data_IF_082915655621
#
_entry.id   IF_082915655621
#
_cell.length_a   1.000
_cell.length_b   1.000
_cell.length_c   1.000
_cell.angle_alpha   90.00
_cell.angle_beta   90.00
_cell.angle_gamma   90.00
#
_symmetry.space_group_name_H-M   'P 1'
#
loop_
_entity.id
_entity.type
_entity.pdbx_description
1 polymer ?
#
# COMPACT_ATOMS: atom_id res chain seq x y z
N UNK A 1 -31.51 -12.86 8.26
CA UNK A 1 -30.31 -12.83 8.65
C UNK A 1 -29.76 -11.27 8.55
N UNK A 2 -28.76 -10.41 9.30
CA UNK A 2 -27.93 -9.50 9.05
C UNK A 2 -26.37 -9.81 8.52
N UNK A 3 -25.82 -9.69 7.52
CA UNK A 3 -25.04 -10.12 6.73
C UNK A 3 -23.82 -8.83 7.86
N UNK A 4 -24.28 -7.60 8.22
CA UNK A 4 -23.15 -6.81 9.06
C UNK A 4 -24.64 -5.85 9.83
N UNK A 5 -23.59 -5.40 10.95
CA UNK A 5 -24.22 -4.32 11.26
C UNK A 5 -23.25 -3.65 11.72
N UNK A 6 -23.73 -2.01 11.37
CA UNK A 6 -22.64 -1.27 11.57
C UNK A 6 -23.03 -0.31 12.72
N UNK A 7 -22.82 -0.06 13.91
CA UNK A 7 -22.81 0.82 14.89
C UNK A 7 -22.00 2.37 14.90
N UNK A 8 -22.70 3.15 14.24
CA UNK A 8 -21.95 4.40 14.52
C UNK A 8 -21.91 5.22 15.55
N UNK A 9 -20.80 5.35 16.11
CA UNK A 9 -20.33 5.45 17.42
C UNK A 9 -20.81 7.15 17.66
N UNK A 10 -21.73 7.01 17.90
CA UNK A 10 -21.75 8.88 17.74
C UNK A 10 -21.49 9.16 19.72
N UNK A 11 -20.63 9.73 20.22
CA UNK A 11 -20.04 10.19 21.28
C UNK A 11 -19.88 11.81 21.21
N UNK A 12 -21.00 11.72 22.24
CA UNK A 12 -20.90 13.37 22.96
C UNK A 12 -19.86 14.40 22.92
N UNK A 13 -19.53 15.61 22.66
CA UNK A 13 -18.11 16.40 22.87
C UNK A 13 -16.91 16.11 21.91
N UNK A 14 -17.14 15.05 20.95
CA UNK A 14 -16.18 14.53 19.83
C UNK A 14 -16.20 15.50 18.46
N UNK A 15 -15.21 15.81 18.05
CA UNK A 15 -14.74 16.74 16.82
C UNK A 15 -15.24 15.43 15.91
N UNK A 16 -15.39 15.72 14.29
CA UNK A 16 -15.90 15.53 13.50
C UNK A 16 -14.66 15.94 11.97
N UNK A 17 -13.76 15.19 11.43
CA UNK A 17 -12.96 15.46 10.38
C UNK A 17 -13.62 14.94 9.12
N UNK A 18 -14.57 14.79 8.03
CA UNK A 18 -14.90 14.13 6.73
C UNK A 18 -14.15 14.76 5.81
N UNK A 19 -13.27 13.66 4.75
CA UNK A 19 -12.65 14.12 3.47
C UNK A 19 -13.00 13.19 2.73
N UNK A 20 -14.16 13.38 1.80
CA UNK A 20 -13.62 12.78 0.47
C UNK A 20 -12.92 12.28 -0.59
N UNK A 21 -12.67 11.38 -1.18
CA UNK A 21 -11.37 11.13 -1.95
C UNK A 21 -11.51 10.09 -2.98
N UNK A 22 -10.78 10.30 -3.69
CA UNK A 22 -10.49 9.05 -4.61
C UNK A 22 -9.86 7.70 -4.45
N UNK A 23 -9.77 6.62 -4.30
CA UNK A 23 -8.73 5.39 -4.32
C UNK A 23 -7.86 5.90 -5.48
N UNK A 24 -6.46 5.56 -5.60
CA UNK A 24 -5.66 5.81 -6.53
C UNK A 24 -5.80 5.21 -7.47
N UNK A 25 -5.87 5.65 -8.74
CA UNK A 25 -5.59 4.95 -10.32
C UNK A 25 -4.39 4.37 -10.10
N UNK A 26 -3.97 3.19 -9.64
CA UNK A 26 -2.34 2.52 -9.79
C UNK A 26 -1.57 2.92 -8.64
N UNK A 27 -0.51 3.64 -8.90
CA UNK A 27 0.43 4.73 -7.81
C UNK A 27 0.16 6.59 -8.10
N UNK A 28 -0.95 6.55 -8.81
CA UNK A 28 -1.17 8.49 -8.99
C UNK A 28 -0.99 9.51 -7.72
N UNK A 29 0.33 10.10 -7.39
CA UNK A 29 0.03 10.58 -6.15
C UNK A 29 -1.37 12.00 -6.10
N UNK A 30 -1.94 12.44 -7.59
CA UNK A 30 -3.26 13.08 -7.70
C UNK A 30 -4.06 12.79 -6.90
N UNK A 31 -4.62 11.78 -6.39
CA UNK A 31 -5.73 10.95 -5.76
C UNK A 31 -5.27 10.37 -4.66
N UNK A 32 -3.98 10.22 -4.57
CA UNK A 32 -3.68 9.47 -2.95
C UNK A 32 -4.40 10.84 -1.92
N UNK A 33 -5.25 10.02 -1.32
CA UNK A 33 -6.06 10.88 -0.33
C UNK A 33 -4.56 10.81 1.22
N UNK A 34 -4.38 11.24 1.58
CA UNK A 34 -3.61 11.78 2.39
C UNK A 34 -3.95 13.28 3.26
N UNK A 35 -3.97 12.95 4.50
CA UNK A 35 -4.14 14.46 5.56
C UNK A 35 -2.71 14.64 6.52
N UNK A 36 -3.04 15.83 6.61
CA UNK A 36 -1.38 16.15 7.43
C UNK A 36 -2.86 16.46 9.03
N UNK A 37 -2.72 15.83 9.62
CA UNK A 37 -3.31 15.93 11.26
C UNK A 37 -2.32 16.74 11.91
N UNK A 38 -2.42 17.72 13.01
CA UNK A 38 -1.68 18.71 14.28
C UNK A 38 -2.85 18.29 15.29
N UNK A 39 -2.46 17.24 16.63
CA UNK A 39 -2.49 17.70 17.51
C UNK A 39 -2.00 18.71 18.82
N UNK A 40 -2.42 19.07 19.27
CA UNK A 40 -2.18 20.55 19.98
C UNK A 40 -1.61 19.85 21.27
N UNK A 41 -2.42 18.34 21.88
CA UNK A 41 -2.07 18.36 22.81
C UNK A 41 -3.13 16.30 22.60
N UNK A 42 -2.49 15.87 23.82
CA UNK A 42 -3.32 14.43 24.14
C UNK A 42 -4.73 14.34 23.30
N UNK A 43 -4.66 13.83 22.58
CA UNK A 43 -6.10 13.58 21.63
C UNK A 43 -6.42 12.00 21.33
N UNK A 44 -7.31 11.37 21.55
CA UNK A 44 -8.25 10.20 21.65
C UNK A 44 -8.44 10.20 19.78
N UNK A 45 -8.50 9.50 19.08
CA UNK A 45 -8.90 9.20 17.70
C UNK A 45 -8.79 8.24 17.09
N UNK A 46 -10.41 8.16 16.48
CA UNK A 46 -10.99 6.73 15.89
C UNK A 46 -11.30 7.58 14.41
N UNK A 47 -10.74 7.04 13.55
CA UNK A 47 -9.91 6.56 12.11
C UNK A 47 -11.08 6.00 11.20
N UNK A 48 -11.95 6.14 10.36
CA UNK A 48 -12.41 4.93 9.48
C UNK A 48 -12.71 5.91 8.63
N UNK A 49 -11.95 4.52 7.39
CA UNK A 49 -12.47 4.60 6.13
C UNK A 49 -13.44 3.54 5.33
N UNK A 50 -14.53 4.64 4.84
CA UNK A 50 -15.45 3.81 4.35
C UNK A 50 -15.51 3.87 2.77
N UNK A 51 -15.74 2.91 1.75
CA UNK A 51 -16.02 2.80 0.50
C UNK A 51 -17.04 3.39 0.05
N UNK A 52 -17.33 3.84 -1.51
CA UNK A 52 -18.20 3.87 -1.71
C UNK A 52 -19.37 2.56 -2.13
N UNK A 53 -20.43 3.30 -1.23
CA UNK A 53 -21.54 1.84 -1.42
C UNK A 53 -21.57 0.96 -2.74
N UNK A 54 -22.16 -0.17 -3.02
CA UNK A 54 -22.55 -0.50 -3.84
C UNK A 54 -23.85 -0.85 -4.86
N UNK A 55 -25.00 -0.32 -4.15
CA UNK A 55 -26.30 -0.41 -4.21
C UNK A 55 -27.02 -0.10 -5.43
N UNK A 56 -26.39 0.74 -6.37
CA UNK A 56 -26.96 0.94 -7.54
C UNK A 56 -26.55 -0.55 -8.48
N UNK A 57 -27.12 -0.52 -9.36
CA UNK A 57 -26.68 -1.89 -10.57
C UNK A 57 -25.90 -1.35 -11.32
N UNK A 58 -25.25 -0.33 -11.47
CA UNK A 58 -24.34 -0.32 -12.36
C UNK A 58 -23.08 -0.59 -11.73
N UNK A 59 -22.91 -0.70 -10.61
CA UNK A 59 -21.83 -1.06 -9.23
C UNK A 59 -21.72 -2.04 -8.49
N UNK A 60 -23.14 -3.05 -8.82
CA UNK A 60 -22.98 -4.04 -8.31
C UNK A 60 -22.16 -5.33 -8.51
N UNK A 61 -21.92 -5.13 -9.43
CA UNK A 61 -20.84 -6.23 -10.39
C UNK A 61 -19.46 -5.85 -9.61
N UNK A 62 -18.79 -5.02 -9.09
CA UNK A 62 -17.55 -4.31 -8.36
C UNK A 62 -17.35 -5.13 -6.88
N UNK A 63 -15.92 -6.32 -7.24
CA UNK A 63 -15.66 -6.57 -5.89
C UNK A 63 -15.72 -5.45 -4.58
N UNK A 64 -16.06 -5.32 -3.30
CA UNK A 64 -15.45 -4.67 -2.35
C UNK A 64 -14.20 -4.84 -2.38
N UNK A 65 -13.53 -3.22 -2.18
CA UNK A 65 -12.39 -2.67 -1.88
C UNK A 65 -11.37 -3.48 -0.36
N UNK A 66 -10.02 -3.33 -0.97
CA UNK A 66 -9.38 -4.02 0.23
C UNK A 66 -8.67 -2.74 1.11
N UNK A 67 -9.60 -2.16 1.71
CA UNK A 67 -9.21 -1.10 2.74
C UNK A 67 -7.95 -0.98 3.52
N UNK A 68 -7.00 -0.31 3.92
CA UNK A 68 -6.32 0.19 4.74
C UNK A 68 -5.98 2.04 4.89
N UNK A 69 -6.65 2.22 6.65
CA UNK A 69 -5.85 3.13 6.65
C UNK A 69 -4.43 3.17 7.74
N UNK A 70 -3.35 4.17 7.18
CA UNK A 70 -2.18 3.88 8.06
C UNK A 70 -1.67 5.16 8.81
N UNK A 71 -1.06 5.69 9.76
CA UNK A 71 -1.23 6.88 10.29
C UNK A 71 0.00 6.66 10.88
N UNK A 72 1.10 7.80 10.31
CA UNK A 72 2.78 7.71 10.46
C UNK A 72 2.65 9.27 11.83
N UNK A 73 3.67 8.98 12.09
CA UNK A 73 4.40 10.17 12.95
C UNK A 73 5.05 10.70 11.33
N UNK A 74 5.08 12.34 11.53
CA UNK A 74 5.72 13.54 10.56
C UNK A 74 6.29 14.67 11.23
N UNK A 75 6.95 15.52 10.75
CA UNK A 75 7.61 16.74 10.74
C UNK A 75 6.74 17.89 10.34
N UNK A 76 6.80 19.05 11.27
CA UNK A 76 6.06 19.94 10.33
C UNK A 76 6.74 20.34 9.25
N UNK A 77 5.58 20.98 8.60
CA UNK A 77 6.39 21.81 7.02
C UNK A 77 5.51 21.27 5.88
N UNK A 78 5.33 21.81 4.93
CA UNK A 78 4.68 21.77 3.14
C UNK A 78 5.16 20.30 3.45
N UNK A 79 6.04 19.89 3.34
CA UNK A 79 6.74 18.37 2.35
C UNK A 79 6.58 17.20 3.67
N UNK A 80 5.07 17.19 4.06
CA UNK A 80 4.97 15.67 4.83
C UNK A 80 5.61 14.34 4.26
N UNK A 81 6.42 13.92 5.61
CA UNK A 81 7.03 12.36 4.92
C UNK A 81 7.02 11.44 5.89
N UNK A 82 6.88 9.87 5.35
CA UNK A 82 6.13 9.27 5.78
C UNK A 82 7.60 9.07 6.90
N UNK A 83 7.30 8.98 8.47
CA UNK A 83 8.11 8.47 9.62
C UNK A 83 7.83 7.66 10.23
N UNK A 84 7.60 7.71 11.43
CA UNK A 84 7.15 6.34 12.50
C UNK A 84 5.57 6.00 12.38
N UNK A 85 5.66 4.49 12.22
CA UNK A 85 3.86 4.20 12.20
C UNK A 85 3.65 4.13 13.45
N UNK A 86 2.71 4.65 13.62
CA UNK A 86 1.58 5.30 15.12
C UNK A 86 0.54 4.38 15.22
N UNK A 87 -0.05 4.16 14.22
CA UNK A 87 -1.53 3.44 14.22
C UNK A 87 -1.87 2.68 12.28
N UNK A 88 -2.42 1.50 12.20
CA UNK A 88 -3.21 1.50 11.38
C UNK A 88 -4.47 0.44 11.59
N UNK A 89 -5.55 0.59 10.30
CA UNK A 89 -6.42 -0.48 10.83
C UNK A 89 -5.99 -2.13 10.12
N UNK A 90 -6.71 -2.88 10.35
CA UNK A 90 -6.45 -4.58 9.72
C UNK A 90 -7.03 -4.01 8.50
N UNK A 91 -6.23 -4.96 7.54
CA UNK A 91 -6.60 -4.18 5.82
C UNK A 91 -7.63 -5.44 5.39
N UNK A 92 -8.74 -5.32 4.81
CA UNK A 92 -9.73 -6.44 4.59
C UNK A 92 -10.23 -5.99 3.48
N UNK A 93 -10.87 -6.77 2.50
CA UNK A 93 -12.23 -6.35 1.55
C UNK A 93 -13.43 -6.28 2.52
N UNK A 94 -13.46 -5.16 2.69
CA UNK A 94 -14.96 -4.45 3.48
C UNK A 94 -15.25 -3.38 2.98
N UNK A 95 -16.88 -2.90 3.36
CA UNK A 95 -17.60 -1.90 3.17
C UNK A 95 -16.65 -0.59 3.62
N UNK A 96 -16.09 -1.15 4.90
CA UNK A 96 -15.12 -0.19 6.04
C UNK A 96 -13.82 -0.84 6.37
N UNK A 97 -12.63 -0.03 7.34
CA UNK A 97 -12.03 -0.35 8.15
C UNK A 97 -11.68 0.85 8.70
N UNK A 98 -11.44 0.53 10.11
CA UNK A 98 -10.95 1.69 11.03
C UNK A 98 -10.03 1.40 11.84
N UNK A 99 -8.97 2.14 12.66
CA UNK A 99 -8.54 2.18 14.14
C UNK A 99 -8.33 2.78 14.74
N UNK A 100 -8.38 2.85 15.75
CA UNK A 100 -8.10 3.66 17.51
C UNK A 100 -6.60 4.48 18.00
N UNK A 101 -6.42 5.36 17.84
CA UNK A 101 -5.18 5.82 18.75
C UNK A 101 -5.56 6.76 19.47
N UNK A 102 -4.59 6.88 20.37
CA UNK A 102 -4.41 7.90 21.60
C UNK A 102 -3.39 9.01 21.06
N UNK A 103 -3.54 10.00 20.19
CA UNK A 103 -1.85 11.22 19.14
C UNK A 103 -1.93 11.84 20.73
N UNK A 104 -0.13 11.74 20.83
CA UNK A 104 0.53 12.49 21.73
C UNK A 104 0.33 14.20 20.67
N UNK A 105 0.77 15.27 21.70
CA UNK A 105 1.06 16.49 20.79
C UNK A 105 2.32 16.12 19.60
N UNK A 106 1.70 16.45 18.53
CA UNK A 106 2.56 16.65 17.47
C UNK A 106 1.79 16.33 16.10
N UNK A 107 2.61 15.70 15.13
CA UNK A 107 2.11 16.03 13.50
C UNK A 107 2.19 14.35 12.78
N UNK A 108 0.82 13.81 12.49
CA UNK A 108 0.45 12.64 11.99
C UNK A 108 0.31 12.83 10.39
N UNK A 109 1.17 12.04 9.61
CA UNK A 109 0.61 11.92 8.38
C UNK A 109 -0.80 10.28 7.76
N UNK A 110 -1.92 10.95 7.56
CA UNK A 110 -3.22 9.38 7.67
C UNK A 110 -3.08 9.61 6.00
N UNK A 111 -2.82 7.74 5.76
CA UNK A 111 -2.83 7.53 4.20
C UNK A 111 -3.88 6.53 4.16
N UNK A 112 -4.57 6.43 3.11
CA UNK A 112 -5.88 5.62 2.61
C UNK A 112 -5.16 5.08 1.39
N UNK A 113 -5.22 3.42 1.74
CA UNK A 113 -4.49 2.71 0.54
C UNK A 113 -6.13 1.58 0.56
N UNK A 114 -6.01 1.08 -0.75
CA UNK A 114 -6.08 -0.20 -1.51
C UNK A 114 -5.68 -0.05 -2.68
N UNK A 115 -5.75 -1.44 -3.34
CA UNK A 115 -4.97 -1.75 -4.89
C UNK A 115 -5.93 -2.94 -5.15
N UNK A 116 -6.78 -3.21 -4.71
CA UNK A 116 -7.67 -4.91 -5.65
C UNK A 116 -8.08 -4.22 -6.80
N UNK A 117 -8.39 -2.61 -6.81
CA UNK A 117 -9.06 -2.16 -8.05
C UNK A 117 -8.01 -1.75 -9.31
N UNK A 118 -6.52 -2.05 -9.01
CA UNK A 118 -5.67 -1.89 -10.03
C UNK A 118 -5.53 -2.25 -11.38
N UNK A 119 -5.95 -3.46 -11.47
CA UNK A 119 -6.10 -4.09 -12.83
C UNK A 119 -7.26 -4.89 -12.95
N UNK A 120 -8.55 -4.02 -12.55
CA UNK A 120 -9.70 -4.62 -13.02
C UNK A 120 -10.30 -4.01 -14.20
N UNK A 121 -10.04 -3.46 -15.09
CA UNK A 121 -9.92 -2.65 -16.25
C UNK A 121 -11.02 -1.24 -16.30
N UNK A 122 -11.14 -1.13 -14.92
CA UNK A 122 -11.78 0.65 -14.44
C UNK A 122 -10.96 2.19 -15.29
N UNK A 123 -9.71 1.75 -15.70
CA UNK A 123 -9.58 2.35 -16.67
C UNK A 123 -9.97 2.53 -18.02
N UNK A 124 -10.61 1.62 -19.18
CA UNK A 124 -11.16 1.46 -20.05
C UNK A 124 -12.76 2.14 -19.73
N UNK A 125 -13.25 2.25 -18.43
CA UNK A 125 -14.62 3.33 -18.26
C UNK A 125 -14.49 4.28 -18.02
N UNK A 126 -13.57 5.35 -18.16
CA UNK A 126 -13.44 6.30 -17.60
C UNK A 126 -13.20 7.50 -16.71
N UNK A 127 -13.26 8.79 -16.46
CA UNK A 127 -12.51 8.78 -15.32
C UNK A 127 -13.53 8.95 -13.96
N UNK A 128 -14.42 8.89 -14.23
CA UNK A 128 -15.70 8.70 -13.75
C UNK A 128 -15.83 7.07 -12.39
N UNK A 129 -15.32 6.42 -12.80
CA UNK A 129 -15.27 4.76 -12.77
C UNK A 129 -14.42 4.62 -11.41
N UNK A 130 -13.41 5.41 -10.80
CA UNK A 130 -13.00 4.94 -9.91
C UNK A 130 -13.09 5.33 -8.47
N UNK A 131 -12.85 3.62 -7.65
CA UNK A 131 -13.68 3.72 -6.49
C UNK A 131 -13.53 5.20 -5.63
N UNK A 132 -14.63 5.82 -5.45
CA UNK A 132 -14.94 6.66 -4.27
C UNK A 132 -14.56 6.22 -2.82
N UNK A 133 -13.82 7.20 -1.83
CA UNK A 133 -14.11 6.42 0.07
C UNK A 133 -14.19 7.79 0.65
N UNK A 134 -14.94 7.60 1.83
CA UNK A 134 -14.63 8.84 3.35
C UNK A 134 -13.72 8.51 3.86
N UNK A 135 -12.77 9.30 4.28
CA UNK A 135 -12.06 8.95 5.67
C UNK A 135 -12.64 9.94 6.53
N UNK A 136 -13.01 9.52 7.73
CA UNK A 136 -13.76 9.90 8.64
C UNK A 136 -12.80 9.65 9.58
N UNK A 137 -12.31 11.17 10.83
CA UNK A 137 -11.40 11.16 12.02
C UNK A 137 -12.50 11.85 13.35
N UNK A 138 -13.31 10.70 14.06
CA UNK A 138 -13.77 11.41 15.58
C UNK A 138 -12.35 11.20 16.13
N UNK A 139 -12.53 12.58 16.90
CA UNK A 139 -11.83 12.78 18.24
C UNK A 139 -12.25 13.95 19.29
N UNK A 140 -11.30 13.30 20.42
CA UNK A 140 -12.20 13.83 21.43
C UNK A 140 -11.59 15.53 21.52
N UNK A 141 -10.63 15.97 21.41
CA UNK A 141 -10.26 17.21 20.69
C UNK A 141 -10.43 17.55 19.52
N UNK A 142 -10.18 19.14 19.36
CA UNK A 142 -10.06 19.33 18.12
C UNK A 142 -8.42 19.14 17.08
N UNK A 143 -8.63 18.46 16.15
CA UNK A 143 -7.16 19.05 15.48
C UNK A 143 -7.46 19.37 14.32
N UNK A 144 -6.10 20.21 13.89
CA UNK A 144 -5.68 21.15 12.93
C UNK A 144 -5.56 19.94 11.30
N UNK A 145 -6.29 20.49 10.12
CA UNK A 145 -5.61 19.07 8.90
C UNK A 145 -5.58 20.24 7.92
N UNK A 146 -5.03 19.67 7.38
CA UNK A 146 -4.76 19.67 5.88
C UNK A 146 -3.84 19.09 4.63
N UNK A 147 -4.35 19.38 3.77
CA UNK A 147 -3.84 18.17 2.83
C UNK A 147 -2.46 18.91 2.09
N UNK A 148 -0.92 17.63 2.15
CA UNK A 148 0.00 18.27 2.85
C UNK A 148 0.55 17.72 1.05
N UNK A 149 1.55 18.92 0.48
CA UNK A 149 2.26 18.32 -1.19
C UNK A 149 3.10 16.79 -1.16
N UNK A 150 2.44 16.16 -1.97
CA UNK A 150 2.48 14.86 -2.14
C UNK A 150 3.55 14.38 -2.88
N UNK A 151 5.17 13.67 -2.15
CA UNK A 151 6.32 13.42 -3.03
C UNK A 151 5.63 11.87 -4.12
N UNK A 152 6.19 11.87 -5.53
CA UNK A 152 5.86 11.05 -5.91
C UNK A 152 6.09 9.52 -5.18
N UNK A 153 6.28 9.13 -4.78
CA UNK A 153 7.13 7.63 -3.91
C UNK A 153 6.08 7.82 -2.45
N UNK A 154 5.15 8.41 -2.12
CA UNK A 154 4.88 8.58 -1.21
C UNK A 154 3.96 6.64 -0.24
N UNK A 155 3.27 6.72 -1.77
CA UNK A 155 3.35 5.44 -1.58
C UNK A 155 3.71 3.79 -1.03
N UNK A 156 5.33 4.44 -1.79
CA UNK A 156 6.13 3.13 -1.47
C UNK A 156 6.58 3.38 -0.11
N UNK A 157 6.81 4.75 0.46
CA UNK A 157 7.59 4.99 1.31
C UNK A 157 6.36 4.78 2.85
N UNK A 158 5.17 4.47 2.85
CA UNK A 158 3.83 4.46 3.63
C UNK A 158 4.04 2.89 3.55
N UNK A 159 4.00 2.10 2.74
CA UNK A 159 4.16 0.75 2.29
C UNK A 159 5.50 -0.10 2.87
N UNK A 160 6.37 0.53 2.81
CA UNK A 160 7.52 1.11 3.21
C UNK A 160 7.55 0.72 4.63
N UNK A 161 7.07 1.87 5.16
CA UNK A 161 7.24 1.86 6.62
C UNK A 161 6.17 1.02 7.55
N UNK A 162 5.05 0.47 6.97
CA UNK A 162 4.25 -0.24 7.31
C UNK A 162 4.80 -1.38 7.39
N UNK A 163 6.03 -1.65 6.33
CA UNK A 163 6.26 -3.25 6.33
C UNK A 163 7.58 -3.45 6.58
N UNK A 164 8.28 -2.36 7.53
CA UNK A 164 9.65 -2.47 8.28
C UNK A 164 8.80 -2.95 9.66
N UNK A 165 7.70 -1.82 10.12
CA UNK A 165 7.07 -2.20 11.54
C UNK A 165 6.35 -2.98 11.59
N UNK A 166 5.86 -4.02 11.39
CA UNK A 166 4.67 -4.67 11.33
C UNK A 166 5.19 -6.22 10.40
N UNK A 167 6.11 -6.24 9.14
CA UNK A 167 6.37 -7.92 8.20
C UNK A 167 7.39 -8.66 9.07
N UNK A 168 7.34 -9.33 8.95
CA UNK A 168 8.09 -10.76 9.13
C UNK A 168 9.46 -10.63 8.64
N UNK A 169 10.43 -10.78 9.19
CA UNK A 169 12.30 -10.14 8.83
C UNK A 169 12.68 -11.64 8.23
N UNK A 170 13.20 -12.16 7.34
CA UNK A 170 13.86 -13.26 6.75
C UNK A 170 15.30 -12.53 6.03
N UNK A 171 16.36 -13.29 6.84
CA UNK A 171 17.57 -12.96 6.35
C UNK A 171 18.49 -14.40 5.82
N UNK A 172 17.96 -14.86 4.84
CA UNK A 172 19.01 -15.97 4.01
C UNK A 172 20.26 -15.96 3.68
N UNK A 173 19.79 -14.79 3.63
CA UNK A 173 21.69 -14.10 2.89
C UNK A 173 22.15 -13.27 3.64
N UNK A 174 23.35 -12.88 3.60
CA UNK A 174 24.29 -11.94 4.73
C UNK A 174 24.30 -10.53 3.40
N UNK A 175 23.72 -9.61 3.86
CA UNK A 175 23.19 -8.32 3.08
C UNK A 175 21.73 -8.15 2.49
N UNK A 176 21.15 -9.10 2.42
CA UNK A 176 20.22 -9.17 2.29
C UNK A 176 18.77 -9.34 3.56
N UNK A 177 17.87 -8.25 2.98
CA UNK A 177 16.68 -9.02 4.51
C UNK A 177 15.37 -8.84 3.37
N UNK A 178 14.64 -10.07 3.42
CA UNK A 178 12.94 -9.80 2.88
C UNK A 178 12.36 -9.82 3.84
N UNK A 179 11.33 -8.70 4.02
CA UNK A 179 9.75 -8.73 4.88
C UNK A 179 8.89 -9.49 4.04
N UNK A 180 7.61 -9.59 5.00
CA UNK A 180 6.58 -10.76 4.55
C UNK A 180 5.98 -9.96 5.23
N UNK A 181 4.49 -8.77 4.60
CA UNK A 181 3.61 -8.49 5.60
C UNK A 181 2.34 -9.23 5.65
N UNK A 182 2.39 -10.06 6.36
CA UNK A 182 0.70 -11.48 6.10
C UNK A 182 -0.12 -10.90 6.88
N UNK A 183 0.46 -10.89 8.22
CA UNK A 183 -0.61 -10.56 9.91
C UNK A 183 -1.23 -9.12 9.55
N UNK A 184 -2.86 -9.76 9.77
CA UNK A 184 -3.69 -8.48 9.56
C UNK A 184 -3.61 -7.71 8.42
N UNK A 185 -3.48 -8.81 7.56
CA UNK A 185 -3.50 -7.94 5.88
C UNK A 185 -4.19 -9.19 5.11
N UNK A 186 -5.16 -8.81 4.47
CA UNK A 186 -5.79 -9.46 3.08
C UNK A 186 -4.86 -9.57 2.48
N UNK A 187 -3.75 -10.51 2.29
CA UNK A 187 -3.47 -10.42 1.08
C UNK A 187 -1.62 -10.62 2.10
N UNK A 188 -0.48 -10.31 0.98
CA UNK A 188 0.62 -10.31 0.90
C UNK A 188 1.66 -8.86 0.91
N UNK A 189 2.28 -8.46 1.28
CA UNK A 189 3.51 -7.56 0.52
C UNK A 189 4.86 -8.34 1.22
N UNK A 190 5.65 -8.76 -0.26
CA UNK A 190 6.77 -8.76 -0.25
C UNK A 190 7.63 -7.44 -0.54
N UNK A 191 8.58 -6.97 0.41
CA UNK A 191 9.84 -5.91 0.77
C UNK A 191 11.26 -6.55 0.45
N UNK A 192 12.18 -6.16 -0.63
CA UNK A 192 13.28 -6.75 -0.17
C UNK A 192 14.31 -5.49 0.05
N UNK A 193 15.50 -5.05 1.28
CA UNK A 193 16.13 -4.53 1.10
C UNK A 193 17.69 -5.15 0.87
N UNK A 194 18.19 -4.46 0.12
CA UNK A 194 20.05 -4.49 -0.26
C UNK A 194 20.62 -3.96 0.37
N UNK A 195 21.18 -4.13 1.10
CA UNK A 195 22.72 -3.85 2.54
C UNK A 195 24.19 -4.12 1.30
N UNK A 196 24.63 -4.12 0.15
CA UNK A 196 25.81 -4.04 -0.21
C UNK A 196 25.87 -3.05 -0.70
N UNK A 197 27.31 -2.61 -0.89
CA UNK A 197 27.68 -1.51 -1.52
C UNK A 197 27.37 -1.22 -2.85
N UNK A 198 28.13 -2.43 -3.18
CA UNK A 198 28.33 -2.70 -4.69
C UNK A 198 28.23 -3.91 -5.32
N UNK A 199 27.02 -4.29 -4.88
CA UNK A 199 26.65 -5.90 -5.44
C UNK A 199 24.78 -5.44 -5.89
N UNK A 200 24.24 -5.52 -6.94
CA UNK A 200 22.61 -5.79 -6.88
C UNK A 200 22.52 -7.14 -6.34
N UNK A 201 21.05 -7.30 -5.98
CA UNK A 201 19.98 -8.43 -5.96
C UNK A 201 19.03 -8.41 -6.68
N UNK A 202 19.07 -9.88 -7.63
CA UNK A 202 18.26 -10.55 -8.42
C UNK A 202 17.13 -11.13 -7.23
N UNK A 203 15.91 -10.78 -7.79
CA UNK A 203 14.51 -11.30 -6.69
C UNK A 203 13.97 -11.71 -7.86
N UNK A 204 13.31 -13.43 -7.42
CA UNK A 204 12.08 -13.82 -8.41
C UNK A 204 11.20 -14.15 -7.07
N UNK A 205 10.19 -13.47 -7.40
CA UNK A 205 8.94 -13.62 -6.45
C UNK A 205 8.01 -14.60 -6.98
N UNK A 206 7.80 -15.27 -7.02
CA UNK A 206 6.45 -16.56 -7.49
C UNK A 206 5.59 -16.59 -6.69
N UNK A 207 4.36 -15.93 -6.96
CA UNK A 207 2.84 -16.76 -6.49
C UNK A 207 2.07 -16.97 -7.09
N UNK A 208 2.10 -17.82 -7.87
CA UNK A 208 0.87 -18.43 -8.74
C UNK A 208 -0.02 -19.54 -8.40
N UNK A 209 0.82 -19.97 -7.40
CA UNK A 209 0.25 -20.95 -6.60
C UNK A 209 -1.17 -20.51 -5.75
N UNK A 210 -1.53 -19.09 -5.46
CA UNK A 210 -2.16 -18.28 -4.56
C UNK A 210 -3.84 -18.17 -5.23
N UNK A 211 -4.55 -17.92 -4.49
CA UNK A 211 -6.22 -18.19 -4.94
C UNK A 211 -6.88 -17.12 -4.32
N UNK A 212 -7.77 -16.53 -4.74
CA UNK A 212 -8.54 -15.85 -5.03
C UNK A 212 -7.84 -14.21 -4.79
N UNK A 213 -6.64 -13.57 -5.29
CA UNK A 213 -6.02 -12.54 -5.12
C UNK A 213 -5.43 -11.98 -6.43
N UNK A 214 -5.36 -10.63 -6.20
CA UNK A 214 -4.56 -9.63 -7.18
C UNK A 214 -3.23 -9.52 -7.43
N UNK A 215 -2.61 -8.58 -7.90
CA UNK A 215 -1.04 -7.99 -7.75
C UNK A 215 -1.13 -6.98 -8.00
N UNK A 216 -0.70 -5.78 -7.76
CA UNK A 216 -0.55 -4.26 -8.12
C UNK A 216 0.54 -4.64 -8.86
N UNK A 217 1.32 -6.09 -9.62
CA UNK A 217 2.37 -5.65 -10.57
C UNK A 217 1.53 -6.45 -12.41
N UNK A 218 0.16 -6.63 -11.90
CA UNK A 218 -0.78 -7.16 -12.82
C UNK A 218 -0.43 -8.82 -13.36
N UNK A 219 0.85 -9.18 -12.83
CA UNK A 219 1.31 -10.63 -12.86
C UNK A 219 1.45 -10.96 -10.68
N UNK A 220 1.79 -12.71 -10.91
CA UNK A 220 1.59 -13.43 -9.43
C UNK A 220 3.12 -13.21 -9.83
N UNK A 221 3.80 -13.56 -11.12
CA UNK A 221 5.26 -13.76 -10.64
C UNK A 221 5.51 -12.36 -11.42
N UNK A 222 7.30 -12.03 -10.58
CA UNK A 222 7.82 -11.07 -10.49
C UNK A 222 9.10 -11.03 -10.49
N UNK A 223 10.19 -10.79 -11.16
CA UNK A 223 11.49 -10.60 -11.25
C UNK A 223 12.19 -9.74 -11.35
N UNK A 224 13.29 -9.04 -10.24
CA UNK A 224 13.15 -7.03 -9.89
C UNK A 224 14.98 -7.60 -9.35
N UNK A 225 15.43 -6.55 -10.09
CA UNK A 225 16.95 -5.98 -9.86
C UNK A 225 16.98 -4.67 -8.62
N UNK A 226 17.11 -4.92 -7.69
CA UNK A 226 17.12 -4.01 -6.50
C UNK A 226 18.89 -3.74 -6.53
N UNK A 227 19.07 -1.99 -6.49
CA UNK A 227 20.22 -1.84 -6.33
C UNK A 227 20.90 -1.56 -4.83
N UNK A 228 22.37 -1.75 -4.98
CA UNK A 228 23.39 -1.73 -3.90
C UNK A 228 22.07 -0.14 -3.07
N UNK A 229 22.31 -0.64 -1.47
CA UNK A 229 21.85 0.57 -0.29
C UNK A 229 20.53 0.58 -0.53
N UNK A 230 19.48 -0.29 -1.55
CA UNK A 230 18.39 0.36 -1.51
C UNK A 230 17.24 -1.26 -0.87
N UNK A 231 16.05 -0.13 -0.82
CA UNK A 231 14.71 -1.36 -1.06
C UNK A 231 14.17 -1.40 -1.65
N UNK A 232 12.90 -2.12 -1.98
CA UNK A 232 11.77 -2.18 -2.99
C UNK A 232 10.72 -3.09 -2.75
N UNK A 233 9.90 -2.41 -3.01
CA UNK A 233 8.24 -3.03 -2.71
C UNK A 233 8.35 -4.08 -3.83
N UNK A 234 8.29 -5.10 -3.89
CA UNK A 234 8.94 -6.71 -4.84
C UNK A 234 6.99 -6.61 -5.60
N UNK A 235 6.13 -7.15 -4.98
CA UNK A 235 5.15 -7.08 -4.76
C UNK A 235 3.80 -6.91 -3.81
N UNK A 236 2.37 -6.36 -4.27
CA UNK A 236 1.68 -6.19 -3.12
C UNK A 236 0.40 -7.20 -3.88
N UNK A 237 0.06 -8.30 -3.37
CA UNK A 237 -1.07 -9.28 -3.44
C UNK A 237 -2.08 -8.49 -2.39
N UNK A 238 -3.24 -8.91 -3.09
CA UNK A 238 -4.51 -9.14 -2.36
C UNK A 238 -5.51 -9.00 -2.69
N UNK A 239 -6.40 -9.79 -1.56
CA UNK A 239 -7.73 -11.08 -1.78
C UNK A 239 -8.73 -9.64 -2.96
N UNK A 240 -9.38 -10.63 -3.80
CA UNK A 240 -9.85 -9.58 -5.02
C UNK A 240 -11.18 -9.79 -4.38
N UNK A 241 -11.76 -10.84 -3.89
CA UNK A 241 -13.28 -10.84 -3.99
C UNK A 241 -13.60 -11.15 -2.02
N UNK A 242 -14.44 -9.96 -1.49
CA UNK A 242 -14.22 -10.58 -0.08
C UNK A 242 -15.56 -12.13 0.44
N UNK A 243 -16.28 -12.60 -0.67
CA UNK A 243 -17.08 -13.30 -0.43
C UNK A 243 -16.91 -14.77 -0.05
N UNK A 244 -15.53 -14.86 -0.62
CA UNK A 244 -14.91 -16.38 -0.67
C UNK A 244 -13.23 -16.07 0.06
N UNK A 245 -12.78 -17.31 0.39
CA UNK A 245 -11.52 -17.35 1.44
C UNK A 245 -10.87 -17.02 0.30
N UNK A 246 -9.52 -16.68 1.02
CA UNK A 246 -8.58 -16.38 -0.15
C UNK A 246 -6.93 -17.35 0.46
N UNK A 247 -6.11 -17.54 -0.49
CA UNK A 247 -4.61 -18.06 -0.11
C UNK A 247 -3.90 -17.58 -0.76
N UNK A 248 -2.51 -17.67 0.32
CA UNK A 248 -1.35 -17.07 -0.53
C UNK A 248 -0.40 -18.58 -0.24
N UNK A 249 0.43 -18.41 -1.41
CA UNK A 249 1.40 -19.51 -1.63
C UNK A 249 2.52 -18.27 -2.28
N UNK A 250 3.53 -18.34 -1.49
CA UNK A 250 4.81 -17.66 -2.46
C UNK A 250 6.12 -18.30 -2.30
N UNK A 251 7.03 -18.14 -3.29
CA UNK A 251 8.71 -18.34 -3.38
C UNK A 251 9.35 -17.55 -3.76
N UNK A 252 10.68 -16.99 -2.40
CA UNK A 252 11.05 -15.86 -2.83
C UNK A 252 12.68 -16.70 -3.98
N UNK A 253 12.92 -16.56 -4.57
CA UNK A 253 14.51 -17.20 -5.01
C UNK A 253 15.14 -15.68 -5.10
N UNK A 254 16.27 -15.33 -5.06
CA UNK A 254 17.53 -14.37 -4.88
C UNK A 254 18.71 -15.21 -5.47
N UNK A 255 19.56 -13.88 -5.90
CA UNK A 255 20.56 -14.11 -6.24
C UNK A 255 21.56 -12.80 -6.32
N UNK A 256 23.05 -12.73 -6.20
CA UNK A 256 23.72 -11.51 -5.90
C UNK A 256 24.12 -11.68 -7.46
N UNK A 257 24.59 -10.15 -8.30
CA UNK A 257 24.59 -9.95 -9.62
C UNK A 257 25.85 -8.62 -9.50
N UNK A 258 26.51 -8.34 -10.07
CA UNK A 258 27.55 -7.37 -10.67
C UNK A 258 27.08 -6.00 -11.26
N UNK A 259 26.00 -6.43 -11.74
CA UNK A 259 24.62 -5.33 -12.74
C UNK A 259 23.62 -5.51 -12.68
N UNK A 260 22.47 -4.43 -12.59
CA UNK A 260 21.64 -4.45 -12.77
C UNK A 260 20.33 -5.46 -13.50
N UNK A 261 20.74 -5.78 -14.64
CA UNK A 261 20.73 -6.49 -16.12
C UNK A 261 20.02 -7.86 -14.99
N UNK A 262 18.69 -8.33 -15.48
CA UNK A 262 18.48 -9.79 -14.98
C UNK A 262 19.19 -11.14 -16.04
N UNK A 263 19.90 -10.76 -16.89
CA UNK A 263 20.38 -11.88 -17.90
C UNK A 263 19.84 -12.85 -17.82
N UNK A 264 19.96 -14.52 -17.77
CA UNK A 264 18.87 -15.56 -18.05
C UNK A 264 17.46 -15.87 -16.85
N UNK A 265 18.07 -14.77 -15.93
CA UNK A 265 16.60 -14.49 -15.49
C UNK A 265 15.47 -14.10 -16.17
N UNK A 266 15.84 -13.36 -17.14
CA UNK A 266 14.87 -12.58 -18.55
C UNK A 266 15.39 -12.69 -19.88
N UNK A 267 15.58 -13.54 -20.59
CA UNK A 267 16.18 -13.47 -21.43
C UNK A 267 15.46 -13.17 -22.53
N UNK A 268 16.89 -12.30 -23.64
CA UNK A 268 16.32 -11.49 -24.59
C UNK A 268 15.06 -12.08 -25.60
N UNK A 269 14.10 -11.35 -25.56
CA UNK A 269 13.57 -11.53 -27.17
C UNK A 269 14.40 -11.00 -27.92
N UNK A 270 14.34 -11.42 -29.53
CA UNK A 270 14.91 -11.10 -30.48
C UNK A 270 14.71 -9.51 -30.97
N UNK A 271 13.66 -8.53 -30.19
CA UNK A 271 13.24 -7.33 -30.76
C UNK A 271 13.53 -5.94 -29.50
N UNK A 272 14.24 -6.45 -28.61
CA UNK A 272 14.44 -5.09 -27.78
C UNK A 272 15.87 -5.10 -27.64
N UNK A 273 16.79 -4.12 -27.92
CA UNK A 273 17.72 -3.83 -27.37
C UNK A 273 18.16 -3.56 -25.82
N UNK A 274 17.18 -3.44 -25.07
CA UNK A 274 17.66 -3.00 -23.90
C UNK A 274 17.20 -3.97 -22.44
N UNK A 275 18.20 -4.91 -22.04
CA UNK A 275 17.60 -5.76 -21.44
C UNK A 275 17.13 -5.48 -20.13
N UNK A 276 16.19 -6.14 -19.79
CA UNK A 276 15.08 -6.03 -18.91
C UNK A 276 15.96 -5.90 -17.03
N UNK A 277 15.72 -4.80 -16.59
CA UNK A 277 15.62 -5.08 -14.99
C UNK A 277 14.62 -5.61 -14.15
N UNK A 278 13.77 -5.42 -14.87
CA UNK A 278 12.08 -5.86 -14.32
C UNK A 278 11.75 -6.60 -15.01
N UNK A 279 10.71 -7.56 -14.77
CA UNK A 279 9.82 -8.88 -15.10
C UNK A 279 8.39 -8.92 -14.48
N UNK A 280 7.44 -8.41 -14.74
CA UNK A 280 7.29 -7.55 -16.27
C UNK A 280 7.51 -6.33 -16.13
N UNK A 281 8.08 -5.25 -17.32
CA UNK A 281 8.53 -4.38 -17.16
C UNK A 281 7.58 -3.27 -15.88
N UNK A 282 8.08 -2.06 -14.88
CA UNK A 282 7.83 -1.40 -13.93
C UNK A 282 7.21 -0.38 -14.97
N UNK A 283 5.72 -0.43 -15.53
CA UNK A 283 5.31 0.94 -16.21
C UNK A 283 5.11 2.11 -15.23
N UNK A 284 5.40 3.49 -15.29
CA UNK A 284 5.54 4.84 -15.33
C UNK A 284 4.66 4.84 -14.19
N UNK A 285 3.08 4.75 -14.46
CA UNK A 285 2.21 3.96 -13.47
C UNK A 285 1.98 3.41 -12.02
N UNK A 286 3.18 2.83 -12.12
CA UNK A 286 3.60 1.92 -10.92
C UNK A 286 4.98 2.23 -10.50
N UNK A 287 5.91 3.51 -10.62
CA UNK A 287 6.87 3.91 -10.05
C UNK A 287 6.48 3.99 -8.67
N UNK A 288 5.33 5.10 -8.09
CA UNK A 288 5.35 5.52 -6.99
C UNK A 288 5.35 4.39 -6.44
N UNK A 289 4.84 3.34 -6.22
CA UNK A 289 4.83 2.29 -5.07
C UNK A 289 6.10 1.05 -5.62
N UNK A 290 6.82 0.73 -6.51
CA UNK A 290 7.37 -0.19 -6.77
C UNK A 290 8.54 0.28 -7.16
N UNK A 291 9.06 1.44 -7.61
CA UNK A 291 10.49 1.93 -7.54
C UNK A 291 11.39 1.88 -6.33
N UNK A 292 12.97 1.56 -6.72
CA UNK A 292 13.90 1.45 -5.61
C UNK A 292 13.46 2.52 -4.63
N UNK A 293 13.68 2.83 -3.44
CA UNK A 293 14.00 3.74 -2.65
C UNK A 293 15.18 3.27 -1.80
N UNK A 294 16.44 4.67 -1.53
CA UNK A 294 17.22 4.30 -0.62
C UNK A 294 17.14 4.10 0.93
N UNK A 295 17.87 3.31 1.51
CA UNK A 295 17.80 3.01 2.89
C UNK A 295 18.71 4.28 3.62
N UNK A 296 17.50 4.96 4.02
CA UNK A 296 18.13 6.26 5.08
C UNK A 296 17.94 5.71 6.36
#
# INVERSE_FOLDING_TARGET
YFDCIDICKVRVGWHEVRLAGILPPMSSTRHLTCLLLTASQPTEVDFTLFQEGQRNSEKSQRSQLDLCVVVFRTKSGPNAQVGKLVAHSKRQVRGFVGCHKMLEKGFYLVVCLAFNHWHTGLEAAGRGAWPRHVLAAHSSKPLAVARPALHPHLLADAIIGLTLARGQRHEGRQGMTAYYLTKGWAGLVVMVENRHTDKWIHVKCDCQESYNVVSTRGELKTIDSVPPLHRQVIIVLTQLEGSGGFSIAHRLTHRLAAGARLQDWAPHNAHSEDEPRHRPPLARRLYGLHAPRLIT
#
